data_IF_880801242113
#
_entry.id   IF_880801242113
#
_cell.length_a   1.000
_cell.length_b   1.000
_cell.length_c   1.000
_cell.angle_alpha   90.00
_cell.angle_beta   90.00
_cell.angle_gamma   90.00
#
_symmetry.space_group_name_H-M   'P 1'
#
loop_
_entity.id
_entity.type
_entity.pdbx_description
1 polymer ?
#
# COMPACT_ATOMS: atom_id res chain seq x y z
N UNK A 1 33.31 23.77 10.08
CA UNK A 1 33.45 22.58 8.92
C UNK A 1 32.08 21.75 9.29
N UNK A 2 31.62 21.90 8.59
CA UNK A 2 30.00 21.10 7.99
C UNK A 2 30.17 19.27 8.34
N UNK A 3 28.92 19.15 9.07
CA UNK A 3 29.10 17.57 9.12
C UNK A 3 29.01 16.44 8.02
N UNK A 4 29.77 15.42 8.10
CA UNK A 4 29.96 14.47 6.73
C UNK A 4 28.89 14.34 6.03
N UNK A 5 28.75 14.09 4.95
CA UNK A 5 27.39 13.99 4.15
C UNK A 5 26.21 13.73 4.39
N UNK A 6 27.19 11.98 5.11
CA UNK A 6 26.55 10.67 5.38
C UNK A 6 25.63 10.99 6.76
N UNK A 7 25.81 11.99 7.55
CA UNK A 7 25.27 12.32 8.73
C UNK A 7 24.43 13.18 8.85
N UNK A 8 24.79 14.02 7.70
CA UNK A 8 23.73 15.02 6.98
C UNK A 8 22.41 14.39 6.88
N UNK A 9 22.49 13.25 5.98
CA UNK A 9 21.57 12.50 5.35
C UNK A 9 20.62 11.17 6.52
N UNK A 10 21.39 11.33 7.44
CA UNK A 10 20.45 10.46 8.47
C UNK A 10 19.21 11.55 9.31
N UNK A 11 20.49 12.31 9.76
CA UNK A 11 19.77 13.35 10.45
C UNK A 11 18.30 13.92 9.75
N UNK A 12 18.35 14.51 8.38
CA UNK A 12 17.23 14.85 7.39
C UNK A 12 16.44 13.84 7.64
N UNK A 13 16.64 12.50 7.18
CA UNK A 13 15.81 11.53 7.11
C UNK A 13 15.27 11.34 8.05
N UNK A 14 15.77 11.50 9.44
CA UNK A 14 15.17 11.42 11.25
C UNK A 14 14.11 12.36 11.32
N UNK A 15 14.25 13.67 10.86
CA UNK A 15 13.79 14.63 10.84
C UNK A 15 12.29 14.72 10.27
N UNK A 16 12.61 14.22 8.57
CA UNK A 16 11.72 14.01 7.55
C UNK A 16 10.29 13.06 8.17
N UNK A 17 10.87 11.55 8.38
CA UNK A 17 10.30 10.59 9.19
C UNK A 17 9.54 11.10 10.46
N UNK A 18 10.07 11.99 11.20
CA UNK A 18 9.14 12.77 12.60
C UNK A 18 7.79 13.98 12.04
N UNK A 19 8.71 14.86 10.99
CA UNK A 19 7.40 15.70 10.73
C UNK A 19 6.00 14.39 9.69
N UNK A 20 6.86 13.46 9.10
CA UNK A 20 5.68 12.64 8.49
C UNK A 20 4.42 12.05 9.27
N UNK A 21 4.71 11.87 10.63
CA UNK A 21 4.18 11.08 11.75
C UNK A 21 3.32 11.85 12.48
N UNK A 22 3.65 13.10 12.61
CA UNK A 22 3.26 14.21 13.26
C UNK A 22 2.27 15.10 12.39
N UNK A 23 2.22 14.98 11.26
CA UNK A 23 1.66 15.77 10.25
C UNK A 23 0.33 14.76 9.97
N UNK A 24 -1.11 15.52 10.07
CA UNK A 24 -2.11 14.64 9.47
C UNK A 24 -3.02 16.17 8.38
N UNK A 25 -1.90 16.87 8.23
CA UNK A 25 -2.29 18.07 7.28
C UNK A 25 -1.38 18.26 6.41
N UNK A 26 -1.51 18.37 4.80
CA UNK A 26 -0.51 18.32 3.84
C UNK A 26 0.86 19.13 3.77
N UNK A 27 1.71 18.58 3.87
CA UNK A 27 3.16 18.73 3.96
C UNK A 27 3.94 19.20 2.53
N UNK A 28 3.50 20.23 2.23
CA UNK A 28 4.10 21.35 1.17
C UNK A 28 5.88 20.87 1.35
N UNK A 29 6.63 20.17 0.63
CA UNK A 29 8.01 20.53 0.71
C UNK A 29 8.55 20.96 -0.30
N UNK A 30 8.81 22.34 0.14
CA UNK A 30 9.40 23.12 -0.60
C UNK A 30 11.00 23.07 -0.44
N UNK A 31 12.13 22.42 -1.56
CA UNK A 31 13.29 22.06 -1.62
C UNK A 31 13.95 23.08 -2.69
N UNK A 32 14.49 23.88 -1.59
CA UNK A 32 15.76 24.84 -2.48
C UNK A 32 16.74 24.01 -2.61
N UNK A 33 17.63 23.73 -3.56
CA UNK A 33 19.02 22.85 -3.64
C UNK A 33 19.64 24.31 -3.83
N UNK A 34 19.99 25.37 -3.38
CA UNK A 34 21.54 26.31 -3.33
C UNK A 34 22.31 25.82 -3.61
N UNK A 35 22.97 24.96 -4.23
CA UNK A 35 24.32 24.17 -3.86
C UNK A 35 24.98 23.63 -5.16
N UNK A 36 24.52 23.15 -6.33
CA UNK A 36 24.79 23.13 -7.42
C UNK A 36 23.84 23.11 -8.71
N UNK A 37 24.43 24.30 -9.20
CA UNK A 37 23.91 25.16 -10.56
C UNK A 37 24.33 23.97 -11.65
N UNK A 38 23.23 23.51 -12.10
CA UNK A 38 23.05 22.36 -13.57
C UNK A 38 23.13 20.81 -13.16
N UNK A 39 22.51 20.16 -12.22
CA UNK A 39 22.55 19.17 -11.79
C UNK A 39 20.86 18.69 -12.10
N UNK A 40 20.29 18.17 -12.89
CA UNK A 40 19.12 17.78 -12.96
C UNK A 40 18.40 16.98 -11.59
N UNK A 41 17.76 17.99 -11.22
CA UNK A 41 17.07 17.42 -9.83
C UNK A 41 16.17 16.11 -9.86
N UNK A 42 16.99 14.74 -9.15
CA UNK A 42 16.68 13.38 -9.51
C UNK A 42 15.79 13.87 -8.41
N UNK A 43 14.28 13.71 -8.24
CA UNK A 43 13.70 13.58 -7.15
C UNK A 43 14.19 12.11 -6.42
N UNK A 44 14.29 12.40 -5.17
CA UNK A 44 14.85 10.97 -4.45
C UNK A 44 13.60 9.69 -4.59
N UNK A 45 14.16 8.26 -4.94
CA UNK A 45 13.33 7.44 -4.94
C UNK A 45 12.33 7.60 -3.70
N UNK A 46 12.99 7.71 -2.65
CA UNK A 46 11.91 7.52 -1.48
C UNK A 46 10.42 9.09 -1.40
N UNK A 47 10.86 10.13 -1.89
CA UNK A 47 10.09 10.94 -1.88
C UNK A 47 8.68 10.48 -3.20
N UNK A 48 9.37 9.85 -4.29
CA UNK A 48 8.56 8.97 -5.54
C UNK A 48 7.86 8.05 -4.76
N UNK A 49 8.21 7.04 -3.59
CA UNK A 49 7.54 5.89 -3.23
C UNK A 49 6.48 6.36 -1.88
N UNK A 50 6.87 7.60 -1.10
CA UNK A 50 5.87 7.86 -0.06
C UNK A 50 4.66 8.88 -0.92
N UNK A 51 4.92 9.50 -1.78
CA UNK A 51 3.80 10.34 -2.52
C UNK A 51 2.66 9.10 -3.17
N UNK A 52 3.76 8.18 -3.74
CA UNK A 52 2.74 6.87 -4.73
C UNK A 52 2.25 5.90 -3.37
N UNK A 53 2.56 6.25 -1.92
CA UNK A 53 1.55 5.18 -0.64
C UNK A 53 0.69 6.01 -0.60
N UNK A 54 0.58 7.14 -0.27
CA UNK A 54 -0.24 8.26 -0.02
C UNK A 54 -1.73 8.18 -0.82
N UNK A 55 -1.19 8.38 -2.61
CA UNK A 55 -2.06 8.54 -3.61
C UNK A 55 -2.98 6.79 -3.94
N UNK A 56 -2.31 5.67 -3.73
CA UNK A 56 -2.34 4.65 -3.80
C UNK A 56 -3.57 4.31 -2.51
N UNK A 57 -3.38 4.81 -0.82
CA UNK A 57 -4.25 4.99 0.04
C UNK A 57 -5.04 5.91 -0.32
N UNK A 58 -5.61 6.94 -1.07
CA UNK A 58 -6.73 7.51 -0.76
C UNK A 58 -7.78 7.66 -0.71
N UNK A 59 -8.08 6.29 -1.16
CA UNK A 59 -9.65 5.65 -0.90
C UNK A 59 -9.22 4.54 0.10
N UNK A 60 -8.70 4.86 0.85
CA UNK A 60 -8.80 3.98 1.85
C UNK A 60 -7.83 4.46 3.28
N UNK A 61 -8.67 3.97 4.38
CA UNK A 61 -8.58 4.65 5.60
C UNK A 61 -8.52 3.09 6.69
N UNK A 62 -6.95 3.83 7.40
CA UNK A 62 -6.55 2.81 8.22
C UNK A 62 -7.56 2.93 9.72
N UNK A 63 -7.82 1.93 9.67
CA UNK A 63 -8.78 1.60 11.48
C UNK A 63 -7.34 1.02 12.05
N UNK A 64 -7.24 1.35 13.52
CA UNK A 64 -7.00 0.20 14.61
C UNK A 64 -8.01 -1.10 14.73
N UNK A 65 -7.05 -2.53 14.72
CA UNK A 65 -7.50 -3.86 15.06
C UNK A 65 -8.50 -3.62 16.01
N UNK A 66 -9.75 -3.83 16.17
CA UNK A 66 -10.87 -3.71 17.31
C UNK A 66 -10.30 -4.16 18.98
N UNK A 67 -9.65 -5.64 18.67
CA UNK A 67 -9.23 -6.43 19.70
C UNK A 67 -7.69 -6.52 19.63
N UNK A 68 -7.13 -5.73 19.12
CA UNK A 68 -5.43 -5.17 19.57
C UNK A 68 -5.20 -4.18 19.11
N UNK A 69 -5.51 -2.57 19.57
CA UNK A 69 -5.30 -1.89 18.32
C UNK A 69 -3.55 -1.11 18.67
N UNK A 70 -2.87 -1.17 17.69
CA UNK A 70 -1.53 -1.08 17.29
C UNK A 70 -1.30 0.44 16.87
N UNK A 71 -0.06 0.94 16.50
CA UNK A 71 -0.03 1.85 15.23
C UNK A 71 0.11 1.26 13.78
N UNK A 72 -0.36 1.67 12.94
CA UNK A 72 -0.92 1.35 11.43
C UNK A 72 0.19 0.45 11.14
N UNK A 73 0.26 -1.12 10.70
CA UNK A 73 1.23 -1.66 10.14
C UNK A 73 1.73 -1.12 8.47
N UNK A 74 0.82 -0.57 8.14
CA UNK A 74 0.40 -0.84 6.18
C UNK A 74 1.79 0.24 5.55
N UNK A 75 2.49 -0.58 4.56
CA UNK A 75 3.62 0.12 4.08
C UNK A 75 3.71 -0.45 2.80
N UNK A 76 3.95 0.24 1.81
CA UNK A 76 4.35 -0.17 0.67
C UNK A 76 5.62 -1.46 0.04
N UNK A 77 5.55 -2.75 -0.21
CA UNK A 77 6.54 -3.26 -0.29
C UNK A 77 6.08 -3.88 -2.14
N UNK A 78 7.50 -4.56 -1.70
CA UNK A 78 7.99 -4.91 -3.57
C UNK A 78 7.28 -6.56 -3.01
N UNK A 79 6.80 -7.19 -3.91
CA UNK A 79 6.53 -8.36 -3.84
C UNK A 79 6.26 -9.51 -5.43
N UNK A 80 6.35 -10.46 -5.94
CA UNK A 80 6.14 -11.13 -6.97
C UNK A 80 4.50 -11.31 -6.81
N UNK A 81 4.33 -12.08 -8.38
CA UNK A 81 2.89 -12.13 -8.71
C UNK A 81 2.83 -13.44 -9.55
N UNK A 82 1.57 -14.36 -9.25
CA UNK A 82 1.93 -15.60 -9.49
C UNK A 82 1.39 -15.57 -11.19
N UNK A 83 1.24 -14.22 -11.90
CA UNK A 83 1.27 -14.33 -13.09
C UNK A 83 2.61 -13.91 -13.78
N UNK A 84 3.73 -14.26 -13.02
CA UNK A 84 4.74 -14.01 -13.50
C UNK A 84 5.60 -12.75 -13.16
N UNK A 85 4.65 -11.32 -12.96
CA UNK A 85 4.85 -10.19 -12.78
C UNK A 85 5.69 -10.30 -11.40
N UNK A 86 7.00 -9.65 -11.64
CA UNK A 86 8.18 -9.23 -10.55
C UNK A 86 8.59 -8.14 -10.00
N UNK A 87 8.18 -7.71 -8.51
CA UNK A 87 8.68 -6.41 -8.39
C UNK A 87 7.53 -5.27 -8.01
N UNK A 88 6.58 -6.03 -8.06
CA UNK A 88 5.21 -5.13 -7.83
C UNK A 88 4.94 -4.57 -6.28
N UNK A 89 4.27 -3.44 -6.15
CA UNK A 89 4.22 -2.84 -5.38
C UNK A 89 2.65 -3.10 -4.56
N UNK A 90 2.65 -4.25 -3.49
CA UNK A 90 1.84 -4.30 -2.50
C UNK A 90 1.86 -3.30 -1.45
N UNK A 91 0.61 -3.58 -0.93
CA UNK A 91 0.06 -2.50 0.17
C UNK A 91 -0.30 -3.58 1.65
N UNK A 92 1.15 -4.02 2.49
CA UNK A 92 1.37 -5.00 3.44
C UNK A 92 1.29 -4.07 4.63
N UNK A 93 0.90 -5.56 5.59
CA UNK A 93 0.99 -5.10 7.16
C UNK A 93 2.75 -5.25 7.40
N UNK A 94 3.31 -5.38 6.85
CA UNK A 94 5.24 -6.12 7.44
C UNK A 94 5.81 -4.74 7.48
N UNK A 95 5.49 -3.97 8.78
CA UNK A 95 6.52 -2.61 8.87
C UNK A 95 7.83 -3.48 9.40
N UNK A 96 8.98 -2.23 9.15
CA UNK A 96 10.67 -2.73 9.54
C UNK A 96 10.64 -3.25 11.00
N UNK A 97 9.79 -2.88 11.43
CA UNK A 97 9.89 -3.56 12.84
C UNK A 97 9.50 -5.06 13.36
N UNK A 98 9.07 -5.53 12.44
CA UNK A 98 8.37 -6.47 12.49
C UNK A 98 6.75 -7.38 12.18
N UNK A 99 6.24 -8.11 12.79
CA UNK A 99 4.77 -8.80 12.47
C UNK A 99 3.53 -8.67 13.40
N UNK A 100 4.18 -7.77 14.27
CA UNK A 100 3.15 -7.89 15.52
C UNK A 100 2.42 -6.62 15.98
N UNK A 101 2.51 -5.82 14.66
CA UNK A 101 1.38 -4.92 14.66
C UNK A 101 0.00 -4.83 13.73
N UNK A 102 -1.02 -4.52 14.01
CA UNK A 102 -2.38 -4.95 13.51
C UNK A 102 -3.11 -3.77 13.26
N UNK A 103 -4.10 -3.79 12.16
CA UNK A 103 -4.95 -2.97 11.65
C UNK A 103 -6.18 -3.24 10.44
N UNK A 104 -6.94 -2.64 10.27
CA UNK A 104 -7.77 -3.17 9.58
C UNK A 104 -7.48 -1.51 7.84
N UNK A 105 -7.26 -2.18 7.14
CA UNK A 105 -7.37 -1.12 5.83
C UNK A 105 -8.40 -1.23 5.00
N UNK A 106 -9.34 -0.34 5.28
CA UNK A 106 -10.82 -0.18 4.73
C UNK A 106 -10.90 0.52 3.12
N UNK A 107 -11.25 0.38 2.20
CA UNK A 107 -11.80 1.37 1.16
C UNK A 107 -13.01 1.93 1.40
N UNK A 108 -12.74 3.17 0.46
CA UNK A 108 -14.37 3.77 0.40
C UNK A 108 -14.66 2.85 -0.50
N UNK A 109 -16.41 2.89 -0.16
CA UNK A 109 -17.71 2.12 -0.89
C UNK A 109 -17.36 2.37 -2.24
N UNK A 110 -17.91 1.22 -3.47
CA UNK A 110 -17.67 1.29 -4.33
C UNK A 110 -18.76 0.65 -4.78
N UNK A 111 -19.12 0.55 -6.25
CA UNK A 111 -20.17 -0.26 -6.83
C UNK A 111 -19.43 -1.56 -7.40
N UNK A 112 -20.24 -2.92 -6.68
CA UNK A 112 -19.70 -3.69 -7.22
C UNK A 112 -19.83 -4.30 -8.65
N UNK A 113 -18.62 -4.66 -9.23
CA UNK A 113 -18.81 -4.86 -10.52
C UNK A 113 -19.15 -6.55 -10.77
N UNK A 114 -19.37 -7.07 -11.71
CA UNK A 114 -19.48 -8.22 -12.29
C UNK A 114 -18.66 -9.36 -11.74
N UNK A 115 -17.27 -9.12 -12.08
CA UNK A 115 -16.33 -9.79 -11.47
C UNK A 115 -15.36 -8.47 -10.81
N UNK A 116 -15.18 -8.82 -9.67
CA UNK A 116 -13.76 -8.06 -8.62
C UNK A 116 -13.03 -8.78 -8.29
N UNK A 117 -11.37 -8.41 -9.13
CA UNK A 117 -10.45 -9.50 -8.33
C UNK A 117 -9.20 -8.48 -8.19
N UNK A 118 -8.45 -8.96 -7.47
CA UNK A 118 -6.65 -8.52 -7.08
C UNK A 118 -6.13 -9.59 -6.69
N UNK A 119 -5.07 -8.67 -6.30
CA UNK A 119 -3.62 -10.18 -6.04
C UNK A 119 -3.57 -9.87 -4.46
N UNK A 120 -3.09 -11.05 -3.99
CA UNK A 120 -2.97 -11.50 -2.46
C UNK A 120 -2.02 -12.19 -1.82
N UNK A 121 -1.05 -11.86 -0.74
CA UNK A 121 -0.23 -12.80 -0.77
C UNK A 121 -0.27 -12.63 1.21
N UNK A 122 0.84 -12.78 1.80
CA UNK A 122 0.86 -13.11 3.31
C UNK A 122 0.63 -14.52 3.97
N UNK A 123 0.53 -14.71 5.07
CA UNK A 123 0.41 -15.69 6.39
C UNK A 123 -0.87 -15.83 7.21
N UNK A 124 -0.88 -16.57 7.96
CA UNK A 124 -1.94 -17.74 8.96
C UNK A 124 -1.26 -17.97 9.69
N UNK A 125 -0.29 -17.48 10.04
CA UNK A 125 0.78 -18.41 11.46
C UNK A 125 1.98 -19.40 10.65
N UNK A 126 2.89 -20.09 11.21
CA UNK A 126 3.67 -20.68 11.01
C UNK A 126 3.12 -21.61 9.38
N UNK A 127 4.25 -21.94 9.08
CA UNK A 127 3.57 -22.97 7.66
C UNK A 127 3.70 -24.40 8.16
N UNK A 128 4.15 -24.90 9.26
CA UNK A 128 3.92 -26.15 10.00
C UNK A 128 2.74 -26.19 10.42
N UNK A 129 2.02 -25.26 11.13
CA UNK A 129 0.85 -24.85 12.54
C UNK A 129 -0.21 -25.31 11.36
N UNK A 130 -1.41 -25.03 12.41
CA UNK A 130 -2.85 -25.40 11.42
C UNK A 130 -2.86 -23.74 11.48
N UNK A 131 -3.20 -23.04 10.01
CA UNK A 131 -3.81 -21.87 9.80
C UNK A 131 -4.86 -21.20 11.11
N UNK A 132 -4.43 -19.99 11.33
CA UNK A 132 -5.71 -19.12 12.19
C UNK A 132 -6.12 -18.51 10.82
N UNK A 133 -7.60 -17.57 11.50
CA UNK A 133 -8.23 -17.14 10.79
C UNK A 133 -8.07 -15.49 11.00
N UNK A 134 -6.68 -14.75 11.83
CA UNK A 134 -6.88 -13.51 11.94
C UNK A 134 -6.26 -12.63 11.27
N UNK A 135 -6.02 -12.99 10.24
CA UNK A 135 -5.46 -12.52 8.64
C UNK A 135 -6.25 -12.81 7.43
N UNK A 136 -7.25 -11.54 7.04
CA UNK A 136 -8.48 -11.96 5.79
C UNK A 136 -8.29 -10.58 5.04
N UNK A 137 -9.06 -10.73 3.78
CA UNK A 137 -9.90 -9.85 3.32
C UNK A 137 -10.95 -10.51 3.02
N UNK A 138 -12.09 -9.08 2.98
CA UNK A 138 -13.76 -8.98 3.18
C UNK A 138 -14.15 -8.27 2.36
N UNK A 139 -15.56 -8.29 1.75
CA UNK A 139 -15.90 -7.73 1.16
C UNK A 139 -17.68 -7.45 1.71
N UNK A 140 -17.73 -6.28 2.14
CA UNK A 140 -18.90 -5.90 3.01
C UNK A 140 -19.85 -4.24 2.18
N UNK A 141 -21.15 -5.66 2.60
CA UNK A 141 -22.29 -4.37 1.65
C UNK A 141 -22.52 -3.54 2.55
N UNK A 142 -22.46 -2.36 2.00
CA UNK A 142 -22.13 -0.91 2.69
C UNK A 142 -23.69 -0.51 3.30
N UNK A 143 -24.19 -1.00 2.77
CA UNK A 143 -25.65 -0.42 3.24
C UNK A 143 -26.09 -1.36 5.08
N UNK A 144 -25.86 -2.61 4.95
CA UNK A 144 -26.11 -3.39 5.91
C UNK A 144 -25.21 -4.06 6.77
N UNK A 145 -23.97 -3.55 6.33
CA UNK A 145 -22.69 -4.10 7.13
C UNK A 145 -22.57 -6.07 7.26
N UNK A 146 -22.95 -6.17 6.27
CA UNK A 146 -23.14 -8.04 6.59
C UNK A 146 -22.16 -8.12 5.12
N UNK A 147 -21.22 -9.20 5.66
CA UNK A 147 -20.17 -9.70 4.75
C UNK A 147 -20.67 -10.72 3.81
N UNK A 148 -19.99 -10.04 2.75
CA UNK A 148 -20.53 -10.52 1.39
C UNK A 148 -19.80 -11.79 1.27
N UNK A 149 -18.33 -11.98 1.35
CA UNK A 149 -17.17 -12.84 0.82
C UNK A 149 -15.55 -12.44 1.88
N UNK A 150 -15.41 -13.50 1.76
CA UNK A 150 -13.89 -13.87 2.75
C UNK A 150 -13.00 -14.28 2.04
N UNK A 151 -11.45 -14.05 2.28
CA UNK A 151 -10.62 -14.64 1.57
C UNK A 151 -9.23 -14.76 2.37
N UNK A 152 -8.52 -15.49 2.99
CA UNK A 152 -7.24 -15.92 3.90
C UNK A 152 -6.20 -15.27 2.86
N UNK A 153 -5.18 -15.58 3.21
CA UNK A 153 -3.64 -14.96 2.66
C UNK A 153 -3.68 -16.32 2.23
N UNK A 154 -2.37 -16.75 1.55
CA UNK A 154 -2.00 -18.21 0.90
C UNK A 154 -1.70 -18.73 1.45
N UNK A 155 -0.56 -18.31 2.75
CA UNK A 155 0.65 -18.54 3.10
C UNK A 155 1.99 -18.51 2.29
N UNK A 156 1.64 -17.39 1.26
CA UNK A 156 3.00 -17.25 0.62
C UNK A 156 3.42 -15.74 0.05
N UNK A 157 4.51 -15.39 0.06
CA UNK A 157 5.25 -14.30 -0.15
C UNK A 157 4.97 -13.98 -1.63
N UNK A 158 4.33 -14.69 -2.35
CA UNK A 158 3.95 -14.70 -3.99
C UNK A 158 2.39 -14.24 -3.75
N UNK A 159 1.86 -13.22 -4.49
CA UNK A 159 0.63 -12.69 -4.95
C UNK A 159 -0.09 -14.23 -5.83
N UNK A 160 -1.20 -14.69 -4.98
CA UNK A 160 -2.50 -14.61 -5.91
C UNK A 160 -3.31 -14.37 -5.95
N UNK A 161 -3.91 -14.44 -7.59
CA UNK A 161 -5.10 -13.98 -8.02
C UNK A 161 -6.19 -14.39 -7.16
N UNK A 162 -6.82 -13.22 -6.45
CA UNK A 162 -8.47 -14.06 -5.89
C UNK A 162 -9.51 -13.20 -7.25
N UNK A 163 -10.76 -13.82 -7.49
CA UNK A 163 -11.21 -13.46 -8.17
C UNK A 163 -12.58 -13.80 -7.50
N UNK A 164 -13.83 -12.86 -7.59
CA UNK A 164 -15.29 -12.46 -7.14
C UNK A 164 -15.97 -12.62 -7.74
N UNK A 165 -17.38 -13.07 -8.33
CA UNK A 165 -18.21 -12.71 -8.73
C UNK A 165 -19.35 -12.21 -7.69
N UNK A 166 -19.70 -11.17 -8.00
CA UNK A 166 -20.68 -10.28 -7.02
C UNK A 166 -21.93 -10.44 -7.85
N UNK A 167 -22.68 -8.93 -7.22
CA UNK A 167 -24.04 -8.83 -7.76
C UNK A 167 -23.98 -7.52 -8.24
N UNK A 168 -24.17 -7.38 -9.52
CA UNK A 168 -23.70 -6.47 -9.86
C UNK A 168 -24.31 -5.11 -9.32
N UNK A 169 -23.79 -3.99 -9.22
CA UNK A 169 -24.72 -2.53 -8.92
C UNK A 169 -24.75 -2.37 -7.62
N UNK A 170 -24.59 -3.26 -7.01
CA UNK A 170 -24.73 -3.53 -5.03
C UNK A 170 -23.32 -2.32 -4.59
N UNK A 171 -23.69 -1.49 -3.39
CA UNK A 171 -22.70 -0.67 -2.48
C UNK A 171 -22.16 -1.68 -2.17
N UNK A 172 -20.54 -1.59 -1.72
CA UNK A 172 -20.02 -2.67 -1.22
C UNK A 172 -18.28 -1.88 -0.44
N UNK A 173 -17.60 -2.24 0.26
CA UNK A 173 -16.64 -1.86 0.57
C UNK A 173 -15.15 -3.06 0.80
N UNK A 174 -14.20 -3.00 0.94
CA UNK A 174 -13.54 -4.38 1.17
C UNK A 174 -12.97 -3.31 2.23
N UNK A 175 -12.12 -4.70 3.58
CA UNK A 175 -11.61 -4.47 4.60
C UNK A 175 -10.53 -6.01 3.87
N UNK A 176 -9.12 -5.20 4.25
CA UNK A 176 -7.87 -5.88 4.57
C UNK A 176 -7.49 -5.85 6.23
N UNK A 177 -7.92 -7.02 6.80
CA UNK A 177 -7.53 -7.14 8.65
C UNK A 177 -6.44 -8.19 8.74
N UNK A 178 -5.77 -7.44 9.74
CA UNK A 178 -4.44 -8.27 9.90
C UNK A 178 -5.16 -8.20 11.63
N UNK A 179 -4.71 -9.20 12.00
CA UNK A 179 -5.33 -9.34 13.78
C UNK A 179 -4.44 -10.06 14.42
N UNK A 180 -3.48 -10.80 13.59
CA UNK A 180 -2.16 -11.24 14.03
C UNK A 180 -1.14 -10.45 15.05
N UNK A 181 -0.72 -10.92 16.22
CA UNK A 181 -0.10 -10.45 16.86
C UNK A 181 1.41 -10.92 16.78
N UNK A 182 1.30 -11.80 16.06
CA UNK A 182 2.67 -12.90 15.57
C UNK A 182 3.65 -12.43 15.66
N UNK A 183 4.95 -12.73 15.67
CA UNK A 183 6.19 -12.32 15.50
C UNK A 183 6.96 -12.74 14.42
N UNK A 184 6.28 -13.74 13.50
CA UNK A 184 6.58 -13.90 12.04
C UNK A 184 5.36 -14.95 11.73
N UNK A 185 5.24 -14.71 10.48
CA UNK A 185 4.22 -15.27 9.13
C UNK A 185 2.99 -14.85 9.55
N UNK A 186 2.67 -13.62 10.05
CA UNK A 186 1.78 -12.96 11.01
C UNK A 186 1.21 -11.81 9.94
N UNK A 187 1.27 -11.31 9.23
CA UNK A 187 1.46 -10.26 7.39
C UNK A 187 0.43 -10.78 6.50
N UNK A 188 -0.26 -9.91 5.99
CA UNK A 188 -1.22 -9.74 4.77
C UNK A 188 -0.96 -8.60 4.06
N UNK A 189 -1.00 -8.82 2.42
CA UNK A 189 -0.43 -7.73 1.73
C UNK A 189 -1.28 -7.95 0.21
N UNK A 190 -2.18 -6.46 -0.31
CA UNK A 190 -2.64 -7.12 -1.35
C UNK A 190 -2.25 -6.10 -2.64
N UNK A 191 -2.64 -5.92 -3.98
CA UNK A 191 -2.47 -5.51 -5.11
C UNK A 191 -3.25 -5.51 -6.17
N UNK A 192 -3.06 -4.40 -6.82
CA UNK A 192 -4.18 -4.58 -8.51
C UNK A 192 -5.36 -5.08 -8.60
N UNK A 193 -6.15 -4.00 -7.80
CA UNK A 193 -7.73 -4.38 -7.69
C UNK A 193 -7.89 -3.88 -9.36
N UNK A 194 -9.15 -4.51 -9.82
CA UNK A 194 -9.71 -4.31 -11.05
C UNK A 194 -10.34 -2.92 -11.33
N UNK A 195 -10.74 -2.34 -9.80
CA UNK A 195 -11.10 -0.74 -9.92
C UNK A 195 -10.38 0.18 -9.30
N UNK A 196 -10.58 1.09 -9.54
CA UNK A 196 -9.49 2.40 -9.40
C UNK A 196 -9.82 2.79 -7.94
N UNK A 197 -9.12 1.73 -6.70
CA UNK A 197 -9.75 1.73 -5.29
C UNK A 197 -7.96 2.39 -4.94
N UNK A 198 -7.18 3.25 -6.15
CA UNK A 198 -6.01 3.67 -5.71
C UNK A 198 -4.50 2.57 -5.96
N UNK A 199 -4.98 1.38 -5.99
CA UNK A 199 -3.79 0.54 -5.74
C UNK A 199 -3.69 0.11 -6.97
N UNK A 200 -2.74 0.69 -7.77
CA UNK A 200 -2.17 0.95 -9.22
C UNK A 200 -1.17 -0.20 -9.16
N UNK A 201 -1.08 -1.11 -10.68
CA UNK A 201 -0.02 -1.43 -10.84
C UNK A 201 1.45 -0.24 -11.27
N UNK A 202 2.65 -0.62 -11.03
CA UNK A 202 3.66 0.14 -11.88
C UNK A 202 3.85 0.43 -13.76
N UNK A 203 3.15 -0.42 -13.98
CA UNK A 203 2.85 -0.34 -15.53
C UNK A 203 2.28 0.78 -16.33
N UNK A 204 1.09 1.02 -15.30
CA UNK A 204 0.26 2.15 -15.98
C UNK A 204 0.51 3.59 -15.02
N UNK A 205 1.70 3.81 -13.64
CA UNK A 205 2.10 4.93 -13.66
C UNK A 205 3.36 4.85 -14.71
N UNK A 206 4.15 4.06 -15.18
CA UNK A 206 5.64 4.60 -16.47
C UNK A 206 4.56 4.89 -17.58
N UNK A 207 3.44 4.79 -18.32
CA UNK A 207 2.75 4.75 -18.90
C UNK A 207 2.12 6.28 -19.09
N UNK A 208 1.60 6.68 -17.91
CA UNK A 208 1.36 8.13 -17.28
C UNK A 208 2.30 8.92 -17.44
N UNK A 209 3.00 8.52 -16.75
CA UNK A 209 4.40 9.68 -17.25
C UNK A 209 5.07 9.74 -18.14
N UNK A 210 5.09 8.52 -19.31
CA UNK A 210 5.41 8.87 -20.67
C UNK A 210 5.00 9.57 -21.41
N UNK A 211 3.17 9.50 -21.10
CA UNK A 211 2.31 10.67 -21.66
C UNK A 211 2.64 12.21 -21.45
N UNK A 212 2.75 12.35 -19.57
CA UNK A 212 3.13 13.70 -19.48
C UNK A 212 4.65 14.38 -20.25
N UNK A 213 5.35 13.49 -20.29
CA UNK A 213 6.61 13.74 -20.69
C UNK A 213 6.31 14.28 -22.24
N UNK A 214 5.55 13.36 -22.92
CA UNK A 214 5.43 13.77 -24.53
C UNK A 214 4.39 14.97 -25.06
N UNK A 215 3.86 15.06 -23.99
CA UNK A 215 3.01 17.27 -23.65
C UNK A 215 3.96 18.01 -23.52
N UNK A 216 5.12 17.93 -22.49
CA UNK A 216 5.60 19.07 -22.23
C UNK A 216 7.30 19.23 -23.26
N UNK A 217 7.53 18.33 -24.55
CA UNK A 217 8.48 18.44 -25.26
C UNK A 217 7.73 19.20 -26.80
N UNK A 218 6.55 19.38 -26.90
CA UNK A 218 5.75 20.30 -27.93
C UNK A 218 5.60 21.39 -27.53
N UNK A 219 6.33 22.18 -26.29
CA UNK A 219 5.82 23.47 -25.86
C UNK A 219 7.14 24.58 -26.32
N UNK A 220 8.73 23.60 -26.61
CA UNK A 220 9.41 24.50 -27.17
C UNK A 220 9.99 23.97 -28.10
N UNK A 221 8.75 25.07 -29.34
CA UNK A 221 9.65 25.27 -31.04
C UNK A 221 8.99 27.03 -31.16
#
# INVERSE_FOLDING_TARGET
>A
RGLPVEQGIRRWATELTRKLLESTSEIKLHWRSDSVPGAPVSESPWIIEARNIERKLSKWKNHPHPDNPTSSPWLAQSRNSSDGRRNETYITSLPDGGESLTGVLRSEPFTMPEELHFFLCGHRGYPNDPPHDKNFVRLVDADTGEELKRVYPPRNDTGRQIRWKGTPGKQVYLEVVDGDTGGAFAWIGVTRFNLDLGLFSKRKMISSLRQGNQRLTGVFR
#
